data_IF_278378015083
#
_entry.id   IF_278378015083
#
_cell.length_a   1.000
_cell.length_b   1.000
_cell.length_c   1.000
_cell.angle_alpha   90.00
_cell.angle_beta   90.00
_cell.angle_gamma   90.00
#
_symmetry.space_group_name_H-M   'P 1'
#
loop_
_entity.id
_entity.type
_entity.pdbx_description
1 polymer ?
#
# COMPACT_ATOMS: atom_id res chain seq x y z
N UNK A 1 15.87 1.74 -12.98
CA UNK A 1 14.85 0.71 -11.92
C UNK A 1 13.61 0.61 -12.72
N UNK A 2 14.17 -0.64 -12.39
CA UNK A 2 12.50 -1.51 -13.37
C UNK A 2 10.88 -1.71 -12.19
N UNK A 3 9.95 -1.45 -13.24
CA UNK A 3 8.70 -1.83 -12.35
C UNK A 3 8.92 -2.71 -11.48
N UNK A 4 9.64 -4.10 -11.43
CA UNK A 4 9.90 -5.18 -10.25
C UNK A 4 10.34 -4.61 -8.67
N UNK A 5 11.35 -3.51 -9.17
CA UNK A 5 12.27 -3.24 -8.05
C UNK A 5 11.86 -2.07 -7.69
N UNK A 6 10.82 -1.76 -8.20
CA UNK A 6 9.61 0.10 -7.85
C UNK A 6 8.58 -0.52 -7.09
N UNK A 7 8.44 -1.72 -7.53
CA UNK A 7 7.04 -2.69 -6.88
C UNK A 7 7.65 -3.35 -5.85
N UNK A 8 8.65 -3.80 -5.12
CA UNK A 8 9.21 -4.66 -4.41
C UNK A 8 9.56 -3.18 -3.08
N UNK A 9 10.28 -2.28 -3.26
CA UNK A 9 10.25 -0.83 -2.36
C UNK A 9 8.95 -0.30 -1.64
N UNK A 10 8.25 -0.35 -2.98
CA UNK A 10 6.79 0.36 -2.23
C UNK A 10 6.24 -0.99 -1.49
N UNK A 11 6.52 -2.06 -1.37
CA UNK A 11 6.08 -3.42 -0.42
C UNK A 11 6.69 -3.04 0.52
N UNK A 12 7.93 -2.81 0.53
CA UNK A 12 8.98 -2.70 1.40
C UNK A 12 8.71 -1.47 2.34
N UNK A 13 8.18 -0.09 2.00
CA UNK A 13 8.21 0.86 2.51
C UNK A 13 6.95 0.86 3.33
N UNK A 14 5.70 0.21 2.28
CA UNK A 14 4.34 0.02 3.26
C UNK A 14 4.19 -1.08 4.33
N UNK A 15 5.15 -1.90 4.56
CA UNK A 15 5.06 -2.96 5.51
C UNK A 15 5.84 -1.83 6.89
N UNK A 16 7.03 -1.74 6.63
CA UNK A 16 7.79 -0.56 7.74
C UNK A 16 6.87 0.18 8.21
N UNK A 17 6.30 0.98 7.41
CA UNK A 17 5.02 1.84 7.81
C UNK A 17 4.17 1.07 8.68
N UNK A 18 3.56 -0.28 8.14
CA UNK A 18 2.73 -0.61 9.11
C UNK A 18 2.86 -0.88 10.39
N UNK A 19 4.00 -1.63 10.43
CA UNK A 19 4.31 -2.05 11.26
C UNK A 19 4.94 -0.48 12.38
N UNK A 20 5.18 0.77 12.08
CA UNK A 20 5.26 1.96 12.97
C UNK A 20 4.23 2.05 13.64
N UNK A 21 3.10 2.06 12.58
CA UNK A 21 1.59 2.81 13.14
C UNK A 21 1.28 1.86 13.69
N UNK A 22 1.72 0.22 14.17
CA UNK A 22 1.58 -0.58 14.74
C UNK A 22 2.15 0.16 16.59
N UNK A 23 2.87 0.20 16.06
CA UNK A 23 3.91 1.11 17.77
C UNK A 23 3.17 2.07 18.33
N UNK A 24 2.98 2.89 17.26
CA UNK A 24 2.51 4.34 17.32
C UNK A 24 1.05 4.44 17.62
N UNK A 25 0.02 4.15 17.27
CA UNK A 25 -1.40 3.97 17.42
C UNK A 25 -2.02 3.17 18.72
N UNK A 26 -2.86 3.71 19.48
CA UNK A 26 -4.12 3.32 20.11
C UNK A 26 -4.41 2.02 19.15
N UNK A 27 -4.65 1.26 20.73
CA UNK A 27 -5.47 0.08 20.16
C UNK A 27 -6.59 0.28 19.64
N UNK A 28 -7.53 1.03 19.83
CA UNK A 28 -8.74 1.57 19.38
C UNK A 28 -8.72 1.76 17.62
N UNK A 29 -7.30 1.94 17.08
CA UNK A 29 -7.09 2.28 15.62
C UNK A 29 -7.33 0.90 15.09
N UNK A 30 -7.41 -0.91 15.58
CA UNK A 30 -7.30 -1.80 14.91
C UNK A 30 -7.91 -1.94 13.62
N UNK A 31 -9.13 -1.47 13.44
CA UNK A 31 -9.95 -1.62 11.96
C UNK A 31 -9.39 -0.74 11.19
N UNK A 32 -8.39 0.31 11.92
CA UNK A 32 -7.42 1.39 10.01
C UNK A 32 -6.41 0.66 10.34
N UNK A 33 -5.81 -0.47 10.94
CA UNK A 33 -4.33 -0.98 11.06
C UNK A 33 -4.49 -2.06 10.37
N UNK A 34 -6.04 -2.56 10.48
CA UNK A 34 -5.97 -4.08 9.39
C UNK A 34 -6.27 -3.66 8.05
N UNK A 35 -6.69 -2.45 8.06
CA UNK A 35 -6.67 -2.27 6.23
C UNK A 35 -5.61 -2.13 5.65
N UNK A 36 -4.55 -1.95 6.05
CA UNK A 36 -3.16 -1.17 6.44
C UNK A 36 -2.50 -2.82 6.04
N UNK A 37 -2.45 -3.64 6.61
CA UNK A 37 -2.27 -5.04 6.62
C UNK A 37 -3.25 -5.60 5.44
N UNK A 38 -3.81 -5.61 4.96
CA UNK A 38 -4.81 -5.98 3.90
C UNK A 38 -4.22 -5.71 2.62
N UNK A 39 -3.63 -4.30 2.57
CA UNK A 39 -2.89 -3.75 1.63
C UNK A 39 -1.82 -3.89 1.52
N UNK A 40 -0.86 -4.72 2.60
CA UNK A 40 0.60 -5.23 2.54
C UNK A 40 0.37 -6.79 2.20
N UNK A 41 -0.34 -7.30 2.78
CA UNK A 41 -1.04 -8.82 2.28
C UNK A 41 -1.12 -9.11 0.98
N UNK A 42 -1.89 -8.17 -0.19
CA UNK A 42 -2.34 -7.96 -1.63
C UNK A 42 -1.09 -7.78 -2.43
N UNK A 43 -0.07 -7.14 -1.87
CA UNK A 43 0.98 -6.21 -2.46
C UNK A 43 1.84 -7.67 -2.09
N UNK A 44 2.20 -8.19 -1.19
CA UNK A 44 3.59 -8.93 -0.79
C UNK A 44 2.83 -10.25 -1.61
N UNK A 45 1.88 -10.92 -1.83
CA UNK A 45 0.75 -12.18 -3.11
C UNK A 45 1.82 -12.11 -4.36
N UNK A 46 2.20 -10.74 -4.81
CA UNK A 46 2.85 -10.35 -6.26
C UNK A 46 4.01 -10.54 -6.54
N UNK A 47 4.56 -10.32 -4.79
CA UNK A 47 6.15 -9.72 -4.91
C UNK A 47 7.03 -10.59 -6.31
N UNK A 48 6.59 -12.33 -6.14
CA UNK A 48 7.79 -13.14 -6.87
C UNK A 48 7.40 -12.97 -7.88
N UNK A 49 6.02 -12.92 -8.43
CA UNK A 49 5.17 -13.02 -10.08
C UNK A 49 5.99 -11.62 -10.59
N UNK A 50 5.68 -10.87 -9.86
CA UNK A 50 5.76 -8.93 -10.78
C UNK A 50 7.01 -9.57 -11.55
N UNK A 51 8.07 -10.06 -11.95
CA UNK A 51 9.86 -10.00 -12.11
C UNK A 51 9.26 -11.10 -13.36
N UNK A 52 8.34 -11.66 -13.89
CA UNK A 52 8.23 -12.90 -14.22
C UNK A 52 6.54 -11.98 -15.84
N UNK A 53 6.04 -11.16 -14.85
CA UNK A 53 4.79 -10.61 -16.36
C UNK A 53 5.88 -10.06 -17.16
N UNK A 54 5.31 -10.53 -18.44
CA UNK A 54 5.76 -9.89 -19.64
C UNK A 54 5.00 -8.48 -19.59
N UNK A 55 6.14 -7.21 -20.24
CA UNK A 55 6.08 -6.20 -20.29
C UNK A 55 4.63 -5.45 -20.89
N UNK A 56 4.04 -6.32 -21.66
CA UNK A 56 2.75 -5.83 -22.41
C UNK A 56 1.71 -6.67 -21.58
N UNK A 57 1.74 -7.22 -20.47
CA UNK A 57 1.11 -7.52 -19.62
C UNK A 57 0.85 -7.06 -18.60
N UNK A 58 2.09 -6.13 -17.93
CA UNK A 58 2.04 -5.35 -16.70
C UNK A 58 0.64 -5.07 -16.36
N UNK A 59 0.53 -3.54 -16.82
CA UNK A 59 -1.20 -3.29 -16.63
C UNK A 59 -2.07 -3.89 -15.83
N UNK A 60 -2.22 -4.73 -17.26
CA UNK A 60 -3.44 -5.62 -17.17
C UNK A 60 -3.70 -6.55 -16.16
N UNK A 61 -2.57 -6.56 -15.22
CA UNK A 61 -2.38 -7.79 -14.22
C UNK A 61 -1.99 -6.88 -12.92
N UNK A 62 -1.44 -5.87 -12.94
CA UNK A 62 -0.86 -5.25 -11.73
C UNK A 62 -1.91 -3.84 -11.21
N UNK A 63 -2.39 -3.56 -11.93
CA UNK A 63 -3.27 -2.05 -12.15
C UNK A 63 -4.90 -2.34 -11.21
N UNK A 64 -5.32 -4.00 -11.21
CA UNK A 64 -5.83 -4.30 -10.20
C UNK A 64 -5.79 -4.54 -8.88
N UNK A 65 -4.38 -5.19 -8.67
CA UNK A 65 -3.54 -5.36 -7.20
C UNK A 65 -3.44 -3.93 -6.46
N UNK A 66 -2.85 -3.17 -7.18
CA UNK A 66 -2.27 -1.76 -7.32
C UNK A 66 -3.83 -0.88 -6.58
N UNK A 67 -4.97 -0.84 -7.56
CA UNK A 67 -5.87 -1.00 -7.19
C UNK A 67 -6.33 -1.03 -5.45
N UNK A 68 -6.61 -1.88 -5.92
CA UNK A 68 -6.84 -2.81 -4.39
C UNK A 68 -6.34 -2.39 -3.27
N UNK A 69 -5.23 -2.54 -3.69
CA UNK A 69 -4.24 -2.04 -2.24
C UNK A 69 -4.27 -0.79 -1.62
N UNK A 70 -4.46 0.00 -2.87
CA UNK A 70 -4.77 1.50 -2.51
C UNK A 70 -6.22 1.67 -1.64
N UNK A 71 -6.75 1.40 -2.43
CA UNK A 71 -8.42 1.11 -1.83
C UNK A 71 -8.55 0.68 -0.73
N UNK A 72 -7.90 -0.19 0.04
CA UNK A 72 -7.31 -0.31 1.54
C UNK A 72 -7.25 0.66 2.25
N UNK A 73 -5.54 1.28 1.96
CA UNK A 73 -5.13 2.40 2.37
C UNK A 73 -6.15 3.65 2.43
N UNK A 74 -6.94 3.89 1.28
CA UNK A 74 -7.44 4.88 1.47
C UNK A 74 -8.65 4.66 2.58
N UNK A 75 -9.45 3.37 2.96
CA UNK A 75 -10.40 3.10 4.05
C UNK A 75 -9.61 3.49 5.38
N UNK A 76 -8.35 3.02 5.45
CA UNK A 76 -7.18 3.54 6.73
C UNK A 76 -7.52 4.39 7.07
N UNK A 77 -6.71 5.49 5.67
CA UNK A 77 -6.78 6.92 6.12
C UNK A 77 -8.20 7.61 6.12
N UNK A 78 -8.87 7.37 6.06
CA UNK A 78 -10.63 7.61 6.03
C UNK A 78 -10.70 7.48 7.65
N UNK A 79 -10.82 6.46 7.78
CA UNK A 79 -10.77 5.86 9.90
C UNK A 79 -9.57 6.65 10.89
N UNK A 80 -8.58 6.71 10.39
CA UNK A 80 -7.58 7.63 11.01
C UNK A 80 -7.66 8.83 11.17
N UNK A 81 -8.29 9.85 10.00
CA UNK A 81 -9.11 10.65 10.21
C UNK A 81 -9.71 10.55 10.71
N UNK A 82 -11.06 10.10 10.66
CA UNK A 82 -12.16 10.48 11.85
C UNK A 82 -12.03 10.41 13.15
N UNK A 83 -10.92 9.78 13.80
CA UNK A 83 -10.42 9.67 14.60
C UNK A 83 -8.71 10.67 15.30
N UNK A 84 -8.98 11.86 14.11
CA UNK A 84 -8.03 12.76 14.39
C UNK A 84 -6.48 12.58 14.37
N UNK A 85 -5.81 11.15 14.18
CA UNK A 85 -5.06 11.34 13.63
C UNK A 85 -4.18 11.66 12.63
N UNK A 86 -3.95 12.65 12.97
CA UNK A 86 -3.37 13.29 12.22
C UNK A 86 -1.92 13.24 10.85
N UNK A 87 -1.10 12.93 11.80
CA UNK A 87 0.31 12.38 11.36
C UNK A 87 0.22 11.00 10.22
N UNK A 88 -0.82 9.85 10.90
CA UNK A 88 -0.98 8.84 10.52
C UNK A 88 -1.46 9.34 9.12
N UNK A 89 -2.74 9.58 8.99
CA UNK A 89 -3.03 10.19 7.94
C UNK A 89 -2.34 10.87 6.89
N UNK A 90 -1.49 11.60 7.19
CA UNK A 90 -0.22 12.16 6.30
C UNK A 90 0.14 10.89 6.01
N UNK A 91 0.79 10.00 6.86
CA UNK A 91 1.63 9.15 6.24
C UNK A 91 0.57 7.73 5.30
N UNK A 92 0.15 7.67 5.88
CA UNK A 92 -0.57 6.76 5.08
C UNK A 92 -1.77 7.62 3.70
N UNK A 93 -1.58 8.69 3.27
CA UNK A 93 -1.30 9.58 2.20
C UNK A 93 -0.22 9.41 1.15
N UNK A 94 1.22 9.88 1.70
CA UNK A 94 2.28 9.32 0.98
C UNK A 94 2.27 8.60 0.48
N UNK A 95 1.89 6.84 1.30
CA UNK A 95 1.68 5.66 0.63
C UNK A 95 1.08 5.27 -0.24
N UNK A 96 -0.30 5.87 -0.23
CA UNK A 96 -0.94 5.99 -1.52
C UNK A 96 -0.22 6.19 -2.77
N UNK A 97 0.37 7.44 -2.54
CA UNK A 97 1.00 8.27 -3.69
C UNK A 97 2.19 7.79 -4.17
N UNK A 98 2.68 6.50 -3.21
CA UNK A 98 3.61 5.84 -3.72
C UNK A 98 2.70 4.50 -4.90
N UNK A 99 1.65 4.20 -4.33
CA UNK A 99 1.41 3.43 -5.55
C UNK A 99 0.70 4.18 -6.70
N UNK A 100 -0.07 5.06 -6.42
CA UNK A 100 -0.77 5.76 -7.62
C UNK A 100 0.25 5.80 -8.95
N UNK A 101 1.81 6.36 -8.27
CA UNK A 101 2.84 6.90 -9.11
C UNK A 101 3.26 5.91 -9.53
N UNK A 102 3.24 4.28 -9.44
CA UNK A 102 3.51 2.91 -9.87
C UNK A 102 2.22 3.04 -10.46
N UNK A 103 1.10 2.86 -10.49
CA UNK A 103 0.46 2.79 -11.73
C UNK A 103 -0.09 3.67 -12.67
N UNK A 104 0.50 5.22 -12.82
CA UNK A 104 0.95 5.55 -14.00
C UNK A 104 2.40 5.78 -14.64
N UNK A 105 2.86 4.17 -13.84
CA UNK A 105 4.12 4.37 -15.00
C UNK A 105 4.19 3.04 -15.50
N UNK A 106 2.91 1.95 -15.40
CA UNK A 106 2.57 0.86 -15.71
C UNK A 106 2.51 0.98 -17.24
#
# INVERSE_FOLDING_TARGET
MSISERYRQIVEQIEQEADRLYEVLPESTGKALRQVDMAVEELQDWLEAVGEIPRNQLESKLSPVLLKAHGQLDRARVLLEAEEHNAAVEKIWELEQLIYRLLNDL
#
